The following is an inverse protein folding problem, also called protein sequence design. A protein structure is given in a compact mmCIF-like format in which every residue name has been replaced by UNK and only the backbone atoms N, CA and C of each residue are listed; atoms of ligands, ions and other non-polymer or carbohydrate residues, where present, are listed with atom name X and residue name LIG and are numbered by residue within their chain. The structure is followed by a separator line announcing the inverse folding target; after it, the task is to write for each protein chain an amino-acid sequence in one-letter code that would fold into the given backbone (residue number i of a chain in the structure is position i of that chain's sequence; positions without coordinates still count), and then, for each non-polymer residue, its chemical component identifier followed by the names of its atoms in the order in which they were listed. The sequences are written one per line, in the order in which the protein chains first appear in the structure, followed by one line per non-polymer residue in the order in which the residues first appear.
data_IF_270759228946
#
_entry.id   IF_270759228946
#
_cell.length_a   1.000
_cell.length_b   1.000
_cell.length_c   1.000
_cell.angle_alpha   90.00
_cell.angle_beta   90.00
_cell.angle_gamma   90.00
#
_symmetry.space_group_name_H-M   'P 1'
#
loop_
_entity.id
_entity.type
_entity.pdbx_description
1 polymer ?
#
# COMPACT_ATOMS: atom_id res chain seq x y z
N UNK A 1 10.23 7.30 -15.78
CA UNK A 1 10.69 6.90 -14.46
C UNK A 1 9.43 6.43 -13.80
N UNK A 2 9.55 5.20 -13.21
CA UNK A 2 8.61 4.77 -11.96
C UNK A 2 9.10 5.30 -10.54
N UNK A 3 7.26 6.02 -9.83
CA UNK A 3 7.99 7.05 -9.02
C UNK A 3 7.19 6.23 -7.80
N UNK A 4 7.30 6.34 -6.46
CA UNK A 4 6.66 5.77 -5.64
C UNK A 4 5.87 5.50 -5.44
N UNK A 5 4.62 6.91 -5.89
CA UNK A 5 3.05 6.61 -5.66
C UNK A 5 2.68 6.03 -6.45
N UNK A 6 3.20 5.59 -7.55
CA UNK A 6 2.69 4.14 -8.46
C UNK A 6 3.32 2.95 -7.70
N UNK A 7 3.78 2.83 -7.17
CA UNK A 7 4.09 1.81 -6.44
C UNK A 7 4.23 1.40 -5.11
N UNK A 8 3.83 0.44 -4.53
CA UNK A 8 3.66 -0.38 -3.21
C UNK A 8 4.70 -0.74 -2.46
N UNK A 9 4.87 -0.50 -1.11
CA UNK A 9 5.91 -0.89 -0.43
C UNK A 9 6.01 -2.05 -0.44
N UNK A 10 6.96 -2.94 -0.32
CA UNK A 10 7.28 -4.27 -0.35
C UNK A 10 8.09 -4.70 1.29
N UNK A 11 9.48 -4.77 1.34
CA UNK A 11 9.87 -4.91 2.43
C UNK A 11 11.15 -4.22 2.29
N UNK A 12 12.55 -4.42 3.11
CA UNK A 12 13.63 -4.04 3.28
C UNK A 12 14.57 -5.24 3.20
N UNK A 13 15.70 -5.40 2.46
CA UNK A 13 16.89 -5.77 2.53
C UNK A 13 17.38 -5.54 3.50
N UNK A 14 17.71 -6.64 4.54
CA UNK A 14 18.20 -6.65 5.60
C UNK A 14 19.74 -6.83 6.23
N UNK A 15 19.93 -8.40 5.38
CA UNK A 15 21.24 -8.69 5.49
C UNK A 15 21.44 -9.48 4.20
N UNK A 16 22.52 -9.77 4.35
CA UNK A 16 23.15 -10.90 3.21
C UNK A 16 22.91 -12.35 3.38
N UNK A 17 23.13 -12.98 2.61
CA UNK A 17 22.75 -13.94 2.85
C UNK A 17 23.75 -15.21 1.92
N UNK A 18 25.07 -15.56 2.81
CA UNK A 18 25.66 -16.91 2.32
C UNK A 18 27.11 -15.74 1.36
N UNK A 19 27.99 -16.44 0.90
CA UNK A 19 29.20 -15.56 0.28
C UNK A 19 28.70 -15.24 -1.47
N UNK A 20 27.07 -15.66 -1.93
CA UNK A 20 27.08 -15.87 -2.95
C UNK A 20 27.00 -14.61 -3.59
N UNK A 21 26.40 -13.88 -2.90
CA UNK A 21 25.74 -12.29 -3.37
C UNK A 21 24.22 -12.27 -3.16
N UNK A 22 23.71 -13.40 -2.27
CA UNK A 22 22.16 -13.72 -1.96
C UNK A 22 22.26 -12.40 -0.52
N UNK A 23 21.07 -11.73 -1.28
CA UNK A 23 20.19 -10.77 0.01
C UNK A 23 19.18 -11.72 0.63
N UNK A 24 19.20 -11.15 1.73
CA UNK A 24 17.95 -10.82 2.56
C UNK A 24 16.79 -10.52 2.65
N UNK A 25 15.72 -10.67 1.68
CA UNK A 25 14.42 -9.54 1.98
C UNK A 25 14.11 -9.86 3.28
N UNK A 26 12.96 -8.96 4.06
CA UNK A 26 12.17 -8.88 5.16
C UNK A 26 11.16 -8.34 4.47
N UNK A 27 9.93 -9.02 4.14
CA UNK A 27 8.81 -8.45 3.67
C UNK A 27 7.63 -8.20 4.70
N UNK A 28 7.24 -7.07 4.56
CA UNK A 28 6.60 -6.30 5.41
C UNK A 28 5.25 -6.08 4.66
N UNK A 29 5.01 -6.32 3.92
CA UNK A 29 3.28 -6.17 3.19
C UNK A 29 2.57 -7.18 3.04
N UNK A 30 2.14 -8.04 3.77
CA UNK A 30 1.17 -8.88 3.70
C UNK A 30 0.05 -9.26 2.86
N UNK A 31 0.06 -8.04 2.11
CA UNK A 31 -1.05 -8.23 0.85
C UNK A 31 -0.58 -8.74 -0.46
N UNK A 32 0.60 -9.09 -0.24
CA UNK A 32 1.76 -9.66 -1.49
C UNK A 32 2.28 -10.92 -1.08
N UNK A 33 2.25 -12.09 -1.80
CA UNK A 33 2.25 -12.70 -1.28
C UNK A 33 2.71 -13.97 -2.90
N UNK A 34 2.53 -13.49 -4.43
CA UNK A 34 2.76 -13.86 -5.39
C UNK A 34 4.48 -13.35 -5.99
N UNK A 35 4.98 -13.90 -4.78
CA UNK A 35 6.75 -13.41 -4.87
C UNK A 35 7.63 -14.83 -6.15
N UNK A 36 7.31 -15.79 -5.96
CA UNK A 36 7.91 -16.58 -6.87
C UNK A 36 7.99 -16.47 -8.03
N UNK A 37 6.83 -15.39 -8.41
CA UNK A 37 6.63 -15.50 -9.88
C UNK A 37 6.90 -14.42 -10.57
N UNK A 38 7.63 -13.49 -9.55
CA UNK A 38 8.56 -12.28 -10.09
C UNK A 38 9.61 -11.87 -11.06
N UNK A 39 10.09 -11.18 -11.69
CA UNK A 39 11.12 -10.89 -12.51
C UNK A 39 11.84 -9.79 -11.89
N UNK A 40 11.27 -9.20 -11.27
CA UNK A 40 12.02 -8.18 -10.78
C UNK A 40 11.68 -7.58 -9.69
N UNK A 41 12.59 -6.76 -8.73
CA UNK A 41 12.06 -5.50 -7.45
C UNK A 41 12.77 -4.50 -7.90
N UNK A 42 11.91 -3.30 -7.40
CA UNK A 42 12.34 -2.07 -7.75
C UNK A 42 13.27 -1.78 -6.52
N UNK A 43 14.43 -1.35 -6.70
CA UNK A 43 14.82 -0.42 -5.07
C UNK A 43 15.35 0.48 -5.49
N UNK A 44 15.57 1.04 -4.00
CA UNK A 44 15.04 2.53 -3.71
C UNK A 44 16.98 3.44 -3.49
N UNK A 45 17.52 3.16 -4.60
CA UNK A 45 18.70 3.67 -4.89
C UNK A 45 18.77 5.41 -4.89
N UNK A 46 19.17 6.02 -3.93
CA UNK A 46 19.17 7.81 -3.69
C UNK A 46 17.89 8.12 -4.09
N UNK A 47 16.85 7.55 -3.59
CA UNK A 47 15.71 8.00 -3.91
C UNK A 47 15.46 8.32 -5.74
N UNK A 48 15.36 7.07 -6.29
CA UNK A 48 15.34 6.57 -7.61
C UNK A 48 14.62 4.66 -6.91
N UNK A 49 13.83 4.42 -8.08
CA UNK A 49 13.30 3.18 -8.08
C UNK A 49 14.23 2.85 -9.16
N UNK A 50 15.23 1.81 -9.25
CA UNK A 50 16.13 0.85 -10.14
C UNK A 50 15.23 -0.57 -10.37
N UNK A 51 15.05 -0.61 -11.15
CA UNK A 51 14.52 -2.43 -11.51
C UNK A 51 16.12 -3.54 -11.42
N UNK A 52 16.09 -4.55 -10.36
CA UNK A 52 16.69 -4.96 -10.52
C UNK A 52 16.14 -6.67 -10.67
N UNK A 53 16.81 -7.28 -11.59
CA UNK A 53 16.42 -8.18 -12.27
C UNK A 53 17.12 -9.73 -11.27
N UNK A 54 15.91 -10.53 -10.95
CA UNK A 54 16.08 -11.64 -9.89
C UNK A 54 16.86 -12.87 -10.98
N UNK A 55 17.58 -13.58 -11.09
CA UNK A 55 18.34 -14.66 -11.01
C UNK A 55 17.50 -16.13 -10.47
N UNK A 56 17.92 -15.84 -9.26
CA UNK A 56 16.95 -16.97 -8.11
C UNK A 56 16.44 -16.62 -7.14
N UNK A 57 15.20 -17.14 -6.18
CA UNK A 57 14.32 -16.19 -4.95
C UNK A 57 14.01 -17.99 -4.36
N UNK A 58 14.27 -17.24 -2.85
CA UNK A 58 13.50 -18.86 -2.30
C UNK A 58 12.63 -17.82 -1.23
N UNK A 59 11.76 -18.56 -0.83
CA UNK A 59 10.23 -17.84 0.42
C UNK A 59 10.71 -18.77 1.19
N UNK A 60 10.84 -18.24 2.49
CA UNK A 60 10.93 -18.39 3.88
C UNK A 60 9.75 -17.92 5.00
N UNK A 61 8.82 -17.78 5.04
CA UNK A 61 7.62 -17.61 5.76
C UNK A 61 7.57 -15.29 5.15
N UNK A 62 7.67 -14.90 6.43
CA UNK A 62 8.25 -13.46 5.75
C UNK A 62 9.37 -12.90 5.17
N UNK A 63 10.24 -13.84 4.63
CA UNK A 63 11.44 -13.11 4.09
C UNK A 63 11.73 -14.27 2.75
N UNK A 64 12.04 -13.62 2.36
CA UNK A 64 13.39 -14.11 0.85
C UNK A 64 14.59 -14.32 1.02
N UNK A 65 15.34 -15.02 0.14
CA UNK A 65 16.56 -14.80 -0.16
C UNK A 65 16.72 -15.15 -1.67
N UNK A 66 17.18 -13.88 -2.36
CA UNK A 66 17.39 -13.28 -3.14
C UNK A 66 18.35 -13.27 -3.62
N UNK A 67 18.49 -13.75 -5.28
CA UNK A 67 20.07 -13.56 -5.79
C UNK A 67 19.49 -12.74 -7.12
N UNK A 68 20.34 -10.93 -7.11
CA UNK A 68 20.14 -10.57 -8.41
C UNK A 68 21.35 -11.11 -9.61
N UNK A 69 20.63 -11.02 -10.59
CA UNK A 69 21.31 -11.14 -11.77
C UNK A 69 22.78 -10.08 -11.67
N UNK A 70 23.60 -10.76 -12.19
CA UNK A 70 24.75 -8.98 -11.92
C UNK A 70 25.87 -8.83 -10.82
N UNK A 71 24.79 -9.59 -9.73
CA UNK A 71 25.53 -9.46 -8.16
C UNK A 71 25.14 -10.76 -7.55
N UNK A 72 26.43 -10.88 -7.93
CA UNK A 72 26.84 -12.43 -7.69
C UNK A 72 28.16 -12.46 -6.69
N UNK A 73 28.33 -11.38 -5.81
CA UNK A 73 29.72 -10.86 -4.41
C UNK A 73 28.87 -10.94 -3.24
N UNK A 74 29.40 -11.56 -2.47
CA UNK A 74 29.36 -10.47 -1.37
C UNK A 74 29.44 -9.29 -1.05
N UNK A 75 29.99 -8.60 -1.38
CA UNK A 75 30.86 -6.97 -1.49
C UNK A 75 29.63 -6.09 -2.44
N UNK A 76 28.96 -6.75 -3.43
CA UNK A 76 28.15 -6.03 -4.02
C UNK A 76 26.76 -6.37 -3.29
N UNK A 77 26.49 -7.56 -2.97
CA UNK A 77 25.57 -7.79 -2.49
C UNK A 77 25.30 -7.21 -0.71
N UNK A 78 26.69 -6.48 -0.10
CA UNK A 78 26.48 -6.02 1.52
C UNK A 78 26.04 -4.60 1.10
N UNK A 79 26.08 -4.08 -0.37
CA UNK A 79 25.86 -2.41 -0.60
C UNK A 79 24.28 -2.05 -0.92
N UNK A 80 23.75 -3.73 -0.87
CA UNK A 80 21.94 -2.76 -1.01
C UNK A 80 21.71 -2.96 0.35
N UNK A 81 22.19 -3.79 1.45
CA UNK A 81 21.46 -3.84 2.92
C UNK A 81 21.26 -2.83 3.38
N UNK A 82 19.91 -2.78 3.79
CA UNK A 82 19.18 -1.34 4.19
C UNK A 82 18.33 -0.52 3.36
N UNK A 83 18.74 -1.48 1.62
CA UNK A 83 17.46 -0.86 0.72
C UNK A 83 15.82 -1.30 0.62
N UNK A 84 15.21 -0.17 0.65
CA UNK A 84 13.46 -0.65 0.64
C UNK A 84 13.08 -1.12 -0.62
N UNK A 85 12.74 -1.71 -1.07
CA UNK A 85 12.30 -2.59 -2.11
C UNK A 85 10.50 -2.27 -2.20
N UNK A 86 10.03 -1.89 -3.78
CA UNK A 86 9.29 -1.55 -3.88
C UNK A 86 8.35 -2.43 -5.24
N UNK A 87 7.21 -2.73 -5.93
CA UNK A 87 6.68 -2.55 -6.54
C UNK A 87 5.55 -2.00 -7.51
N UNK A 88 5.30 -2.48 -8.42
CA UNK A 88 4.18 -1.66 -9.40
C UNK A 88 2.90 -1.79 -8.38
N UNK A 89 1.70 -0.80 -8.32
CA UNK A 89 0.55 -1.54 -7.81
C UNK A 89 -0.27 -2.17 -8.98
N UNK A 90 0.37 -1.95 -9.64
CA UNK A 90 -0.63 -3.32 -10.82
C UNK A 90 -0.52 -4.69 -10.36
N UNK A 91 0.56 -5.31 -9.30
CA UNK A 91 0.87 -6.15 -8.82
C UNK A 91 0.43 -6.51 -7.46
N UNK A 92 -0.38 -5.60 -7.13
CA UNK A 92 -1.65 -5.53 -6.05
C UNK A 92 -2.21 -6.95 -6.43
N UNK A 93 -2.88 -7.79 -5.68
CA UNK A 93 -4.48 -8.53 -6.07
C UNK A 93 -5.36 -7.31 -5.76
N UNK A 94 -6.68 -7.69 -6.85
CA UNK A 94 -7.44 -6.89 -6.68
C UNK A 94 -8.42 -7.40 -5.46
N UNK A 95 -8.92 -6.43 -4.77
CA UNK A 95 -10.03 -6.51 -3.60
C UNK A 95 -11.56 -6.61 -4.43
N UNK A 96 -12.12 -6.78 -3.85
CA UNK A 96 -13.49 -6.73 -3.66
C UNK A 96 -14.83 -6.59 -3.15
N UNK A 97 -15.97 -6.19 -3.89
CA UNK A 97 -16.74 -6.25 -2.28
C UNK A 97 -16.57 -4.31 -1.65
N UNK A 98 -16.54 -4.55 -0.68
CA UNK A 98 -16.52 -2.72 0.29
C UNK A 98 -14.95 -3.03 0.58
N UNK A 99 -14.05 -4.26 0.52
CA UNK A 99 -12.56 -4.12 0.92
C UNK A 99 -11.94 -3.12 -0.13
N UNK A 100 -11.45 -2.26 0.06
CA UNK A 100 -10.33 -1.59 -1.01
C UNK A 100 -9.18 -1.12 -0.65
N UNK A 101 -8.25 -0.67 -1.01
CA UNK A 101 -6.93 -0.26 -0.78
C UNK A 101 -6.81 1.17 -0.85
N UNK A 102 -6.45 1.77 -0.03
CA UNK A 102 -6.03 3.58 -0.37
C UNK A 102 -6.00 4.15 -1.69
N UNK A 103 -5.53 3.29 -2.06
CA UNK A 103 -5.00 4.29 -3.39
C UNK A 103 -6.19 4.40 -4.37
N UNK A 104 -6.46 3.08 -4.40
CA UNK A 104 -8.21 2.76 -5.22
C UNK A 104 -9.04 3.81 -5.09
N UNK A 105 -9.36 4.56 -3.86
CA UNK A 105 -10.78 5.44 -3.45
C UNK A 105 -10.02 6.58 -3.39
N UNK A 106 -9.02 7.49 -3.90
CA UNK A 106 -8.13 8.90 -4.28
C UNK A 106 -9.48 9.31 -4.98
N UNK A 107 -9.99 10.03 -4.26
CA UNK A 107 -11.09 11.31 -5.25
C UNK A 107 -12.50 10.92 -5.36
N UNK A 108 -12.65 9.48 -4.75
CA UNK A 108 -14.24 9.17 -4.53
C UNK A 108 -15.30 9.85 -3.66
N UNK A 109 -16.19 10.19 -4.42
CA UNK A 109 -17.38 10.70 -3.52
C UNK A 109 -17.46 9.94 -2.83
N UNK A 110 -17.68 10.41 -1.49
CA UNK A 110 -18.48 9.70 -0.24
C UNK A 110 -19.99 10.26 0.02
N UNK A 111 -20.86 9.31 0.28
CA UNK A 111 -22.23 9.88 0.11
C UNK A 111 -22.50 8.89 1.39
N UNK A 112 -23.42 9.81 2.88
CA UNK A 112 -24.03 9.03 3.34
C UNK A 112 -25.45 8.57 3.29
N UNK A 113 -25.73 7.74 3.81
CA UNK A 113 -27.08 7.80 3.48
C UNK A 113 -28.70 8.61 4.38
N UNK A 114 -27.95 9.07 5.49
CA UNK A 114 -29.12 10.36 6.17
C UNK A 114 -28.00 11.62 5.48
N UNK A 115 -27.25 12.00 5.49
CA UNK A 115 -26.73 13.46 5.16
C UNK A 115 -26.86 13.78 3.79
N UNK A 116 -26.47 12.77 2.91
CA UNK A 116 -26.36 12.82 1.52
C UNK A 116 -25.05 12.51 0.89
N UNK A 117 -24.44 13.49 0.13
CA UNK A 117 -23.37 13.86 -0.43
C UNK A 117 -22.66 14.56 0.62
N UNK A 118 -21.26 14.38 1.06
CA UNK A 118 -20.46 14.51 2.04
C UNK A 118 -19.35 15.43 1.11
N UNK A 119 -18.93 14.97 0.28
CA UNK A 119 -17.49 15.74 -0.34
C UNK A 119 -16.70 14.20 -1.24
N UNK A 120 -15.49 14.54 -1.83
CA UNK A 120 -14.41 13.76 -2.34
C UNK A 120 -13.78 13.46 -1.19
N UNK A 121 -13.25 12.10 -1.20
CA UNK A 121 -11.76 11.39 -0.36
C UNK A 121 -10.79 12.48 -0.60
N UNK A 122 -10.65 12.88 0.58
CA UNK A 122 -8.91 14.26 0.70
C UNK A 122 -8.06 12.86 0.58
N UNK A 123 -7.93 11.77 1.56
CA UNK A 123 -6.64 10.87 2.36
C UNK A 123 -7.29 10.02 2.88
N UNK A 124 -6.63 8.90 2.67
CA UNK A 124 -7.00 7.77 3.77
C UNK A 124 -5.89 7.65 4.82
N UNK A 125 -6.09 8.07 6.26
CA UNK A 125 -5.08 7.84 7.15
C UNK A 125 -5.24 6.61 7.96
N UNK A 126 -3.77 5.92 7.40
CA UNK A 126 -3.52 4.27 8.23
C UNK A 126 -3.17 4.52 9.68
N UNK A 127 -3.93 4.18 10.43
CA UNK A 127 -3.53 3.69 12.15
C UNK A 127 -3.50 2.33 11.88
N UNK A 128 -2.41 1.71 13.26
CA UNK A 128 -2.27 0.35 13.13
C UNK A 128 -3.63 -0.74 13.49
N UNK A 129 -4.60 0.22 14.36
CA UNK A 129 -5.97 0.06 14.72
C UNK A 129 -6.85 0.28 13.96
N UNK A 130 -7.13 1.10 13.35
CA UNK A 130 -7.99 1.68 12.06
C UNK A 130 -7.52 2.65 11.08
N UNK A 131 -8.22 2.31 10.04
CA UNK A 131 -7.81 3.63 8.95
C UNK A 131 -9.15 4.71 9.13
N UNK A 132 -9.17 5.58 7.95
CA UNK A 132 -9.74 6.52 8.06
C UNK A 132 -10.02 7.49 7.49
N UNK A 133 -11.22 7.48 6.57
CA UNK A 133 -11.51 8.37 6.01
C UNK A 133 -11.71 10.16 5.83
N UNK A 134 -10.79 10.45 5.03
CA UNK A 134 -10.77 12.02 5.65
C UNK A 134 -11.22 12.84 4.21
N UNK A 135 -12.44 13.49 4.37
CA UNK A 135 -12.94 14.16 3.97
C UNK A 135 -13.45 15.44 4.25
N UNK A 136 -13.03 16.72 3.30
CA UNK A 136 -13.33 18.25 3.25
C UNK A 136 -15.04 18.43 3.23
N UNK A 137 -15.62 18.52 4.46
CA UNK A 137 -17.10 19.45 4.82
C UNK A 137 -16.49 21.04 4.56
N UNK A 138 -17.21 21.79 3.67
CA UNK A 138 -17.32 23.30 3.78
C UNK A 138 -15.70 23.97 4.19
N UNK A 139 -14.82 23.02 4.22
CA UNK A 139 -13.35 23.57 4.58
C UNK A 139 -13.05 22.68 6.09
N UNK A 140 -13.75 22.00 6.46
CA UNK A 140 -14.15 21.12 8.08
C UNK A 140 -13.40 19.84 7.54
N UNK A 141 -12.45 19.16 8.30
CA UNK A 141 -12.01 17.79 8.66
C UNK A 141 -12.69 16.99 8.92
N UNK A 142 -13.64 16.22 8.09
CA UNK A 142 -14.21 15.33 8.83
C UNK A 142 -13.71 13.84 8.92
N UNK A 143 -13.64 12.74 9.69
CA UNK A 143 -12.28 11.88 10.01
C UNK A 143 -14.05 10.50 10.07
N UNK A 144 -13.97 9.75 9.02
CA UNK A 144 -14.97 8.72 9.16
C UNK A 144 -14.27 7.29 9.44
N UNK A 145 -14.29 6.33 10.47
CA UNK A 145 -13.77 5.63 10.34
C UNK A 145 -14.12 4.11 9.16
N UNK A 146 -12.95 3.42 8.52
CA UNK A 146 -13.30 2.28 7.73
C UNK A 146 -14.07 0.94 8.32
N UNK A 147 -15.10 1.15 8.64
CA UNK A 147 -15.51 -0.51 9.35
C UNK A 147 -16.86 -0.95 8.60
N UNK A 148 -16.48 -2.37 8.58
CA UNK A 148 -17.83 -2.80 8.15
C UNK A 148 -19.40 -2.53 8.45
N UNK A 149 -19.29 -1.83 9.41
CA UNK A 149 -20.45 -1.71 9.94
C UNK A 149 -21.14 0.36 9.44
N UNK A 150 -20.04 0.80 8.83
CA UNK A 150 -19.95 1.99 8.42
C UNK A 150 -19.65 1.93 6.96
N UNK A 151 -19.05 1.45 6.01
CA UNK A 151 -18.91 1.12 4.66
C UNK A 151 -19.75 0.21 3.81
N UNK A 152 -20.78 0.91 3.64
CA UNK A 152 -22.46 0.07 3.42
C UNK A 152 -21.85 -0.54 1.31
N UNK A 153 -21.60 0.61 0.95
CA UNK A 153 -21.18 -0.06 -0.73
C UNK A 153 -19.79 0.88 -1.17
N UNK A 154 -19.22 0.30 -2.34
CA UNK A 154 -18.21 0.80 -2.62
C UNK A 154 -18.08 0.69 -4.44
N UNK A 155 -19.07 1.96 -5.02
CA UNK A 155 -18.93 1.63 -6.40
C UNK A 155 -17.98 2.13 -6.79
N UNK A 156 -16.85 1.15 -7.52
CA UNK A 156 -15.74 1.74 -8.38
C UNK A 156 -16.01 2.47 -9.63
N UNK A 157 -16.85 1.94 -10.46
CA UNK A 157 -16.86 2.03 -11.60
C UNK A 157 -17.59 4.05 -11.82
N UNK A 158 -18.82 4.41 -10.61
CA UNK A 158 -19.38 5.36 -10.48
C UNK A 158 -18.29 6.11 -9.40
N UNK A 159 -17.74 5.74 -8.80
CA UNK A 159 -16.12 6.32 -8.01
C UNK A 159 -16.67 6.91 -6.98
N UNK A 160 -17.78 6.20 -6.24
CA UNK A 160 -18.66 6.59 -5.02
C UNK A 160 -18.51 5.28 -3.38
N UNK A 161 -18.99 6.27 -2.67
CA UNK A 161 -17.92 5.77 -1.49
C UNK A 161 -19.62 5.76 -0.91
N UNK A 162 -20.60 4.51 -0.49
CA UNK A 162 -22.00 4.66 0.48
C UNK A 162 -21.86 4.80 1.80
N UNK A 163 -21.53 5.27 2.68
CA UNK A 163 -21.61 5.13 4.40
C UNK A 163 -22.67 5.15 4.99
N UNK A 164 -22.42 4.70 5.97
CA UNK A 164 -23.71 5.03 7.29
C UNK A 164 -23.24 5.42 8.36
N UNK A 165 -22.34 6.70 8.35
CA UNK A 165 -21.76 7.43 9.56
C UNK A 165 -22.65 6.83 11.22
N UNK A 166 -22.08 6.91 12.20
CA UNK A 166 -22.62 6.59 13.20
C UNK A 166 -23.24 8.02 13.85
N UNK A 167 -24.62 7.70 14.76
CA UNK A 167 -25.16 8.99 14.76
C UNK A 167 -24.78 10.01 15.72
N UNK A 168 -24.68 11.37 15.01
CA UNK A 168 -23.75 12.66 15.39
C UNK A 168 -22.06 12.24 15.18
N UNK A 169 -21.73 12.07 14.26
CA UNK A 169 -20.09 12.05 14.23
C UNK A 169 -20.05 12.93 13.59
N UNK A 170 -20.60 13.21 12.36
CA UNK A 170 -20.26 14.69 11.29
C UNK A 170 -20.66 15.55 11.86
N UNK A 171 -21.81 15.69 12.93
CA UNK A 171 -22.21 16.81 13.12
C UNK A 171 -21.33 17.34 14.20
N UNK A 172 -20.20 16.34 14.94
CA UNK A 172 -19.33 16.66 16.20
C UNK A 172 -18.28 17.72 15.37
N UNK A 173 -17.99 17.26 13.98
CA UNK A 173 -16.98 17.86 13.34
C UNK A 173 -17.45 18.85 12.74
N UNK A 174 -18.92 19.23 12.34
CA UNK A 174 -19.05 20.22 11.53
C UNK A 174 -19.38 21.51 12.65
N UNK A 175 -19.35 21.10 13.49
CA UNK A 175 -20.09 22.42 15.00
C UNK A 175 -18.71 22.92 15.63
N UNK A 176 -17.90 22.57 15.23
CA UNK A 176 -16.34 22.74 16.01
C UNK A 176 -15.73 24.28 15.13
#
# INVERSE_FOLDING_TARGET
FMTKDKCFYVGKIVKTHGLKGEVTLRIDNEQFDDIEELNYFLLDINEKLIPFFIEDIAYHSNKSFILFQDLKTLEAASQLVGTAVYLPLDLLPEKEGNDFYSHEVADFLVIDEEKGELGKVQEIIEYPTQSLIQVLINGKEVLIPIHDDIIKNVDREGKKILIKAPNGLIDMYLEN
#
